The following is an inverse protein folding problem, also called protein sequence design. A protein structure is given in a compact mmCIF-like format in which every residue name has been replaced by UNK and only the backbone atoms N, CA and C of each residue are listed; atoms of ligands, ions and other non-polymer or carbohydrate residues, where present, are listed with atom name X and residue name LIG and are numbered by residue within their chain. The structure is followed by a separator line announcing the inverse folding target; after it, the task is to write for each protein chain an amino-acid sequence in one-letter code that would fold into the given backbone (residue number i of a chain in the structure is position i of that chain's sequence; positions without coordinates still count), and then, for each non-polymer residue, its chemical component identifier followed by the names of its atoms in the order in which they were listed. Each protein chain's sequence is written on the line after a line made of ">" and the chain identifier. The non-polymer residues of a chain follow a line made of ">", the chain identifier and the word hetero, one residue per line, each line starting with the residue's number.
data_IF_299647564060
#
_entry.id   IF_299647564060
#
_cell.length_a   1.000
_cell.length_b   1.000
_cell.length_c   1.000
_cell.angle_alpha   90.00
_cell.angle_beta   90.00
_cell.angle_gamma   90.00
#
_symmetry.space_group_name_H-M   'P 1'
#
loop_
_entity.id
_entity.type
_entity.pdbx_description
1 polymer ?
#
# COMPACT_ATOMS: atom_id res chain seq x y z
N UNK A 1 14.11 -16.48 -5.71
CA UNK A 1 13.48 -15.58 -5.63
C UNK A 1 13.79 -14.05 -4.98
N UNK A 2 13.63 -13.05 -6.24
CA UNK A 2 13.99 -11.71 -5.81
C UNK A 2 13.02 -10.43 -5.00
N UNK A 3 13.48 -10.34 -4.32
CA UNK A 3 12.62 -9.41 -3.25
C UNK A 3 12.94 -8.40 -4.06
N UNK A 4 11.66 -7.19 -3.61
CA UNK A 4 10.65 -7.31 -2.87
C UNK A 4 9.49 -8.15 -3.23
N UNK A 5 8.64 -8.57 -2.68
CA UNK A 5 7.28 -9.39 -3.06
C UNK A 5 6.03 -8.12 -3.31
N UNK A 6 5.83 -8.19 -4.33
CA UNK A 6 4.52 -7.21 -4.22
C UNK A 6 3.23 -7.64 -4.09
N UNK A 7 2.46 -7.35 -3.27
CA UNK A 7 0.92 -7.21 -3.13
C UNK A 7 0.02 -6.66 -3.60
N UNK A 8 -1.31 -6.90 -4.12
CA UNK A 8 -1.83 -5.54 -4.41
C UNK A 8 -3.25 -5.90 -3.97
N UNK A 9 -3.89 -5.27 -3.51
CA UNK A 9 -5.20 -5.35 -2.70
C UNK A 9 -6.40 -4.16 -3.33
N UNK A 10 -7.16 -4.67 -3.78
CA UNK A 10 -8.16 -3.90 -4.46
C UNK A 10 -9.71 -3.57 -3.66
N UNK A 11 -10.17 -2.76 -3.20
CA UNK A 11 -11.00 -2.48 -2.09
C UNK A 11 -12.71 -2.64 -2.96
N UNK A 12 -13.27 -2.79 -2.39
CA UNK A 12 -14.81 -3.26 -3.32
C UNK A 12 -15.11 -1.61 -3.52
N UNK A 13 -14.71 -0.40 -2.74
CA UNK A 13 -15.27 0.51 -2.92
C UNK A 13 -14.04 1.63 -2.88
N UNK A 14 -14.04 2.94 -3.23
CA UNK A 14 -13.30 4.11 -2.98
C UNK A 14 -13.77 4.22 -1.42
N UNK A 15 -12.25 4.23 -0.71
CA UNK A 15 -12.69 4.47 1.14
C UNK A 15 -11.57 5.84 1.48
N UNK A 16 -11.56 6.25 2.28
CA UNK A 16 -10.69 6.79 3.12
C UNK A 16 -10.19 6.30 4.02
N UNK A 17 -8.76 5.71 3.96
CA UNK A 17 -8.10 4.81 4.56
C UNK A 17 -7.73 5.68 5.62
N UNK A 18 -7.96 5.35 6.81
CA UNK A 18 -7.11 6.43 8.15
C UNK A 18 -6.11 5.01 9.14
N UNK A 19 -5.96 3.81 8.61
CA UNK A 19 -4.82 3.60 9.65
C UNK A 19 -4.82 1.61 9.20
N UNK A 20 -3.72 1.08 8.57
CA UNK A 20 -3.37 0.03 8.19
C UNK A 20 -2.47 -0.64 9.29
N UNK A 21 -2.68 -2.13 9.09
CA UNK A 21 -2.50 -2.90 10.63
C UNK A 21 -1.51 -4.13 9.96
N UNK A 22 -0.34 -4.61 9.88
CA UNK A 22 0.56 -5.03 9.52
C UNK A 22 1.01 -6.11 10.65
N UNK A 23 0.51 -7.73 10.89
CA UNK A 23 1.05 -8.59 11.84
C UNK A 23 1.91 -9.30 11.11
N UNK A 24 3.33 -9.25 11.52
CA UNK A 24 4.01 -10.43 10.50
C UNK A 24 4.39 -11.73 11.51
N UNK A 25 4.63 -12.54 10.89
CA UNK A 25 5.32 -13.78 11.55
C UNK A 25 6.81 -13.72 12.24
N UNK A 26 6.74 -14.43 13.46
CA UNK A 26 7.93 -13.93 14.17
C UNK A 26 8.86 -14.89 13.35
N UNK A 27 8.83 -16.03 13.01
CA UNK A 27 9.21 -17.11 12.37
C UNK A 27 10.14 -16.53 11.14
N UNK A 28 9.32 -15.50 10.59
CA UNK A 28 9.65 -15.15 9.80
C UNK A 28 9.77 -14.04 9.13
N UNK A 29 10.34 -12.91 9.90
CA UNK A 29 9.37 -11.67 9.89
C UNK A 29 10.52 -10.55 8.82
N UNK A 30 10.28 -10.14 7.85
CA UNK A 30 10.30 -9.24 6.75
C UNK A 30 11.54 -7.75 7.40
N UNK A 31 12.38 -7.54 6.94
CA UNK A 31 13.13 -6.29 6.92
C UNK A 31 12.64 -5.56 7.12
N UNK A 32 11.84 -5.30 6.05
CA UNK A 32 10.98 -4.00 5.91
C UNK A 32 9.93 -3.74 4.86
N UNK A 33 8.71 -3.70 5.04
CA UNK A 33 7.48 -3.12 4.18
C UNK A 33 7.25 -2.28 3.71
N UNK A 34 6.77 -2.13 2.78
CA UNK A 34 6.11 -0.60 2.31
C UNK A 34 4.83 -0.49 1.87
N UNK A 35 3.74 0.10 2.08
CA UNK A 35 2.74 -0.03 2.31
C UNK A 35 2.22 1.48 1.46
N UNK A 36 1.44 2.09 0.33
CA UNK A 36 0.96 2.72 -0.47
C UNK A 36 -0.48 2.84 -0.74
N UNK A 37 -1.22 4.02 -0.80
CA UNK A 37 -2.47 3.91 -0.96
C UNK A 37 -2.70 4.57 -2.53
N UNK A 38 -3.49 3.30 -3.53
CA UNK A 38 -3.98 4.59 -4.86
C UNK A 38 -5.54 4.55 -5.04
N UNK A 39 -5.43 5.76 -5.60
CA UNK A 39 -6.67 5.71 -5.90
C UNK A 39 -6.87 5.46 -7.42
N UNK A 40 -7.59 4.74 -8.19
CA UNK A 40 -7.82 4.38 -9.10
C UNK A 40 -9.37 4.77 -9.89
N UNK A 41 -9.23 4.63 -11.20
CA UNK A 41 -10.71 4.93 -12.00
C UNK A 41 -11.63 3.63 -11.23
N UNK A 42 -12.31 4.01 -10.40
CA UNK A 42 -13.33 3.01 -9.84
C UNK A 42 -14.33 2.29 -11.29
N UNK A 43 -14.89 2.75 -12.35
CA UNK A 43 -15.25 2.36 -13.69
C UNK A 43 -14.55 1.11 -13.73
N UNK A 44 -13.33 0.72 -13.85
CA UNK A 44 -12.39 0.06 -14.06
C UNK A 44 -12.71 -1.53 -13.30
N UNK A 45 -12.54 -2.90 -13.76
CA UNK A 45 -12.18 -4.12 -12.83
C UNK A 45 -11.29 -4.11 -12.07
N UNK A 46 -11.58 -4.22 -10.92
CA UNK A 46 -10.39 -4.14 -10.54
C UNK A 46 -9.43 -5.10 -9.97
N UNK A 47 -8.15 -5.27 -10.68
CA UNK A 47 -7.27 -6.16 -11.39
C UNK A 47 -6.00 -5.55 -11.08
N UNK A 48 -4.71 -6.20 -10.99
CA UNK A 48 -3.40 -5.98 -10.82
C UNK A 48 -2.96 -4.97 -12.02
N UNK A 49 -3.29 -5.18 -13.60
CA UNK A 49 -3.17 -4.31 -14.47
C UNK A 49 -3.78 -2.90 -14.09
N UNK A 50 -5.17 -2.81 -13.81
CA UNK A 50 -5.41 -1.41 -13.49
C UNK A 50 -5.01 -0.87 -12.41
N UNK A 51 -4.64 -1.27 -11.81
CA UNK A 51 -3.82 -0.91 -9.73
C UNK A 51 -2.80 -0.26 -10.04
N UNK A 52 -1.90 -0.53 -11.50
CA UNK A 52 -0.72 -0.25 -11.89
C UNK A 52 -1.11 1.32 -12.42
N UNK A 53 -2.20 2.02 -12.96
CA UNK A 53 -2.54 2.94 -13.41
C UNK A 53 -3.06 3.99 -12.03
N UNK A 54 -3.07 3.27 -11.24
CA UNK A 54 -3.28 4.28 -9.90
C UNK A 54 -3.11 5.30 -9.54
N UNK A 55 -3.53 6.26 -9.03
CA UNK A 55 -2.20 7.75 -8.75
C UNK A 55 -2.14 7.24 -7.05
N UNK A 56 -0.98 6.62 -6.67
CA UNK A 56 -0.48 6.38 -5.25
C UNK A 56 0.39 7.09 -4.90
N UNK A 57 0.30 7.74 -3.50
CA UNK A 57 0.62 8.06 -2.49
C UNK A 57 2.36 8.18 -1.88
N UNK A 58 3.16 8.57 -1.32
CA UNK A 58 4.38 7.93 -1.34
C UNK A 58 4.26 7.14 -0.28
N UNK A 59 4.85 6.26 -0.44
CA UNK A 59 4.93 4.54 0.32
C UNK A 59 5.55 4.87 1.75
N UNK A 60 4.84 4.29 2.74
CA UNK A 60 5.10 4.54 3.87
C UNK A 60 5.52 3.34 4.35
N UNK A 61 7.16 3.24 5.12
CA UNK A 61 7.91 2.47 5.18
C UNK A 61 7.62 2.00 6.43
N UNK A 62 8.06 0.54 7.02
CA UNK A 62 7.87 -0.45 8.14
C UNK A 62 9.07 -0.91 7.96
N UNK A 63 9.77 -0.61 9.20
CA UNK A 63 11.04 -1.01 9.51
C UNK A 63 11.07 -2.32 10.60
N UNK A 64 11.44 -3.62 10.46
CA UNK A 64 10.94 -4.16 12.13
C UNK A 64 12.84 -4.82 12.03
N UNK A 65 13.31 -3.96 12.85
CA UNK A 65 14.87 -4.28 13.00
C UNK A 65 14.59 -5.01 14.85
N UNK A 66 16.09 -5.60 15.16
CA UNK A 66 16.15 -6.70 16.12
C UNK A 66 15.84 -5.68 17.49
N UNK A 67 15.62 -4.36 17.68
CA UNK A 67 15.07 -3.69 18.60
C UNK A 67 13.16 -3.59 18.91
N UNK A 68 12.54 -3.88 17.98
CA UNK A 68 10.99 -3.88 17.69
C UNK A 68 10.46 -5.42 17.76
N UNK A 69 11.38 -6.18 17.85
CA UNK A 69 10.56 -7.75 18.02
C UNK A 69 9.66 -8.38 19.28
N UNK A 70 9.41 -7.09 20.18
CA UNK A 70 8.63 -7.47 21.13
C UNK A 70 7.25 -7.42 20.91
N UNK A 71 6.76 -6.99 19.90
CA UNK A 71 5.66 -6.78 19.59
C UNK A 71 4.61 -7.12 17.98
N UNK A 72 5.84 -7.95 17.08
CA UNK A 72 5.54 -8.60 16.02
C UNK A 72 4.29 -7.73 15.01
N UNK A 73 3.91 -6.79 15.35
CA UNK A 73 2.59 -5.51 14.89
C UNK A 73 3.02 -4.65 14.75
N UNK A 74 2.68 -4.23 13.60
CA UNK A 74 3.20 -2.62 13.31
C UNK A 74 1.35 -2.07 12.79
N UNK A 75 1.80 -0.90 13.73
CA UNK A 75 0.67 -0.29 12.58
C UNK A 75 0.61 1.15 12.54
N UNK A 76 0.13 1.87 11.53
CA UNK A 76 0.29 2.82 10.98
C UNK A 76 -0.62 3.78 11.18
N UNK A 77 -0.91 4.43 12.64
CA UNK A 77 -1.67 5.05 12.75
C UNK A 77 -2.35 6.69 12.31
N UNK A 78 -1.65 6.80 12.10
CA UNK A 78 -1.94 8.71 11.17
C UNK A 78 -1.26 8.65 9.68
N UNK A 79 -0.84 7.50 9.28
CA UNK A 79 -0.27 8.15 7.67
C UNK A 79 -1.49 8.03 6.82
N UNK A 80 -2.15 7.77 7.09
CA UNK A 80 -2.84 7.84 5.30
C UNK A 80 -4.00 8.51 6.14
N UNK A 81 -3.86 9.25 7.17
CA UNK A 81 -5.44 10.34 7.58
C UNK A 81 -5.66 11.32 6.44
N UNK A 82 -6.93 10.96 5.82
CA UNK A 82 -7.79 11.72 4.43
C UNK A 82 -6.98 11.24 3.05
N UNK A 83 -6.49 10.02 3.54
CA UNK A 83 -6.10 9.42 1.87
C UNK A 83 -7.03 8.79 1.07
N UNK A 84 -7.72 9.35 0.17
CA UNK A 84 -8.90 8.48 -0.42
C UNK A 84 -8.35 6.95 -1.10
N UNK A 85 -8.21 6.24 -1.17
CA UNK A 85 -8.01 4.97 -2.62
C UNK A 85 -8.95 4.03 -2.41
N UNK A 86 -8.43 3.15 -3.85
CA UNK A 86 -9.15 2.19 -3.97
C UNK A 86 -8.46 1.00 -4.26
N UNK A 87 -7.26 1.15 -4.27
CA UNK A 87 -6.02 0.42 -4.00
C UNK A 87 -5.17 0.35 -3.17
N UNK A 88 -4.38 -0.79 -2.83
CA UNK A 88 -3.09 -0.69 -1.58
C UNK A 88 -2.01 -1.49 -2.15
N UNK A 89 -1.05 -0.83 -2.06
CA UNK A 89 0.08 -1.67 -2.56
C UNK A 89 1.15 -1.86 -1.80
N UNK A 90 1.45 -3.17 -0.94
CA UNK A 90 2.28 -3.91 0.11
C UNK A 90 3.55 -4.37 -0.86
N UNK A 91 4.44 -3.85 -0.47
CA UNK A 91 5.61 -4.06 -0.62
C UNK A 91 6.39 -4.46 0.40
N UNK A 92 6.76 -6.39 0.38
CA UNK A 92 7.72 -7.06 1.44
C UNK A 92 8.70 -7.12 0.54
N UNK A 93 10.23 -7.17 1.96
CA UNK A 93 11.40 -7.26 1.46
C UNK A 93 11.68 -8.30 2.25
N UNK A 94 12.88 -8.62 1.82
CA UNK A 94 14.06 -9.70 2.40
C UNK A 94 13.56 -10.23 3.67
N UNK A 95 14.00 -11.53 4.45
CA UNK A 95 13.81 -11.21 5.69
C UNK A 95 14.74 -10.67 6.84
N UNK A 96 14.66 -10.14 7.84
CA UNK A 96 15.49 -9.39 8.44
C UNK A 96 17.49 -10.38 8.93
N UNK A 97 16.53 -11.73 9.24
CA UNK A 97 17.83 -12.42 9.59
C UNK A 97 18.08 -13.46 8.66
N UNK A 98 19.13 -13.01 7.60
CA UNK A 98 19.57 -14.35 6.67
C UNK A 98 20.24 -15.26 7.09
N UNK A 99 20.94 -15.03 8.09
CA UNK A 99 21.42 -16.46 8.27
C UNK A 99 20.48 -17.63 9.25
N UNK A 100 19.80 -17.32 9.65
CA UNK A 100 18.75 -18.80 10.59
C UNK A 100 17.80 -18.95 9.81
N UNK A 101 17.20 -17.89 8.77
CA UNK A 101 16.66 -18.09 7.40
C UNK A 101 16.91 -18.91 5.82
N UNK A 102 17.37 -19.90 6.23
CA UNK A 102 18.28 -20.69 4.90
C UNK A 102 17.39 -20.35 3.43
N UNK A 103 15.54 -20.59 3.35
CA UNK A 103 15.01 -21.02 2.50
C UNK A 103 14.41 -19.50 2.09
N UNK A 104 15.14 -18.25 2.81
CA UNK A 104 14.57 -16.92 2.52
C UNK A 104 12.93 -16.81 2.26
N UNK A 105 12.24 -17.24 3.73
CA UNK A 105 11.04 -16.90 3.43
C UNK A 105 10.59 -15.54 4.45
N UNK A 106 9.63 -15.03 4.44
CA UNK A 106 8.72 -14.20 5.15
C UNK A 106 7.62 -14.13 5.10
N UNK A 107 6.84 -13.75 6.37
CA UNK A 107 5.77 -14.35 6.59
C UNK A 107 4.56 -13.11 7.10
N UNK A 108 2.80 -12.94 6.52
CA UNK A 108 2.43 -11.89 6.72
C UNK A 108 1.17 -12.42 7.37
N UNK A 109 1.21 -12.49 8.77
CA UNK A 109 0.10 -13.29 9.34
C UNK A 109 -1.73 -13.01 9.24
N UNK A 110 -1.35 -11.13 8.87
CA UNK A 110 -2.87 -10.70 9.11
C UNK A 110 -2.22 -8.60 8.24
N UNK A 111 -3.48 -8.74 8.16
CA UNK A 111 -3.46 -7.47 7.11
C UNK A 111 -4.93 -6.72 7.17
N UNK A 112 -5.26 -5.38 8.30
CA UNK A 112 -6.50 -5.15 8.71
C UNK A 112 -6.39 -3.65 7.81
N UNK A 113 -7.44 -3.60 7.45
CA UNK A 113 -7.55 -2.01 6.94
C UNK A 113 -8.53 -1.17 7.54
N UNK A 114 -8.13 -0.48 7.94
CA UNK A 114 -9.37 0.68 8.50
C UNK A 114 -9.52 2.25 7.75
N UNK A 115 -11.34 2.26 7.34
CA UNK A 115 -11.12 3.23 6.75
C UNK A 115 -13.04 3.17 6.39
N UNK A 116 -13.72 4.37 6.07
CA UNK A 116 -15.01 4.34 5.61
C UNK A 116 -15.24 4.79 3.94
N UNK A 117 -16.22 3.63 3.44
CA UNK A 117 -16.25 3.84 2.36
C UNK A 117 -16.79 5.22 1.94
N UNK A 118 -16.31 5.79 1.00
CA UNK A 118 -16.93 6.97 0.33
C UNK A 118 -18.05 7.11 -0.70
N UNK A 119 -19.17 8.40 -0.25
CA UNK A 119 -20.31 8.32 -1.27
C UNK A 119 -20.12 8.79 -2.37
N UNK A 120 -20.82 8.29 -3.45
CA UNK A 120 -20.65 8.24 -5.11
C UNK A 120 -20.17 10.43 -5.13
N UNK A 121 -20.98 10.94 -4.76
CA UNK A 121 -20.52 12.03 -5.20
C UNK A 121 -19.19 12.70 -4.73
N UNK A 122 -19.03 12.17 -3.73
CA UNK A 122 -17.21 12.67 -2.89
C UNK A 122 -16.77 11.99 -4.23
N UNK A 123 -16.91 10.77 -4.49
CA UNK A 123 -15.94 10.00 -5.40
C UNK A 123 -16.23 10.95 -6.74
N UNK A 124 -17.02 11.50 -7.60
CA UNK A 124 -17.30 12.20 -8.52
C UNK A 124 -16.27 13.26 -8.33
N UNK A 125 -16.41 14.08 -7.16
CA UNK A 125 -15.71 15.18 -6.88
C UNK A 125 -14.47 15.00 -6.38
N UNK A 126 -13.45 13.72 -6.23
CA UNK A 126 -12.30 13.86 -6.38
C UNK A 126 -11.94 12.86 -7.74
N UNK A 127 -12.19 12.29 -8.52
CA UNK A 127 -12.68 11.82 -9.76
C UNK A 127 -12.27 13.44 -10.92
N UNK A 128 -12.63 14.42 -10.30
CA UNK A 128 -13.16 16.01 -11.27
C UNK A 128 -11.54 16.62 -11.04
N UNK A 129 -11.33 16.18 -9.57
CA UNK A 129 -10.06 17.03 -9.17
C UNK A 129 -8.64 16.11 -9.83
N UNK A 130 -8.80 15.08 -9.73
CA UNK A 130 -7.55 14.03 -10.94
C UNK A 130 -7.86 14.46 -11.99
N UNK A 131 -8.84 14.56 -12.77
CA UNK A 131 -8.65 15.08 -14.35
C UNK A 131 -8.14 16.60 -14.57
N UNK A 132 -8.59 17.31 -13.57
CA UNK A 132 -8.07 18.74 -13.77
C UNK A 132 -6.67 18.62 -13.07
N UNK A 133 -5.56 18.12 -12.43
CA UNK A 133 -4.39 17.71 -12.46
C UNK A 133 -3.54 17.35 -13.37
N UNK A 134 -4.23 16.49 -14.07
CA UNK A 134 -3.82 15.78 -16.00
C UNK A 134 -3.93 16.97 -16.66
N UNK A 135 -4.64 17.61 -16.69
CA UNK A 135 -4.50 19.42 -17.96
C UNK A 135 -3.63 20.27 -17.35
N UNK A 136 -2.97 20.24 -16.10
CA UNK A 136 -2.20 21.24 -15.77
C UNK A 136 -0.77 20.75 -15.11
N UNK A 137 -0.51 19.82 -15.44
CA UNK A 137 0.58 18.91 -15.73
C UNK A 137 1.40 18.87 -17.28
N UNK A 138 2.28 19.80 -17.81
CA UNK A 138 2.81 20.04 -18.70
C UNK A 138 3.61 18.69 -19.20
N UNK A 139 3.56 17.95 -20.02
CA UNK A 139 4.44 17.16 -20.51
C UNK A 139 5.78 17.29 -20.34
N UNK A 140 6.10 16.15 -18.82
CA UNK A 140 7.39 15.86 -18.77
C UNK A 140 7.73 14.56 -19.64
N UNK A 141 8.03 15.52 -20.79
CA UNK A 141 9.09 14.55 -21.70
C UNK A 141 9.81 13.25 -20.69
N UNK A 142 9.79 12.33 -20.87
CA UNK A 142 11.01 11.55 -20.74
C UNK A 142 11.91 11.11 -21.88
N UNK A 143 13.37 11.72 -21.38
CA UNK A 143 14.01 11.37 -22.78
C UNK A 143 14.24 9.73 -22.43
N UNK A 144 14.67 9.07 -23.95
CA UNK A 144 14.93 8.12 -24.11
C UNK A 144 16.49 7.27 -23.30
#
# INVERSE_FOLDING_TARGET
>A
EEYPIDIVLGLEKVSNIYKVIIEVDEHFTPSKIEVCVGLGDDTLERNYKNARMAEFNEPIQMEFGASQRIANRMELRNAFNGSPGQYMWIMVYEPDDISSNRYKKVGIKKVTILGYPLSKDEVVALNSKFRNKEDGRAKCTVCL
#
